data_IF_960089303547
#
_entry.id   IF_960089303547
#
_cell.length_a   1.000
_cell.length_b   1.000
_cell.length_c   1.000
_cell.angle_alpha   90.00
_cell.angle_beta   90.00
_cell.angle_gamma   90.00
#
_symmetry.space_group_name_H-M   'P 1'
#
loop_
_entity.id
_entity.type
_entity.pdbx_description
1 polymer ?
#
# COMPACT_ATOMS: atom_id res chain seq x y z
N UNK A 1 10.72 -11.19 4.63
CA UNK A 1 10.50 -9.97 3.63
C UNK A 1 9.07 -10.70 2.76
N UNK A 2 7.77 -10.16 3.04
CA UNK A 2 6.96 -10.05 2.77
C UNK A 2 6.32 -9.40 1.18
N UNK A 3 5.78 -10.05 0.36
CA UNK A 3 5.26 -9.49 -1.02
C UNK A 3 3.78 -9.32 -0.60
N UNK A 4 3.30 -8.22 -0.49
CA UNK A 4 2.04 -8.00 0.27
C UNK A 4 1.11 -7.51 -1.45
N UNK A 5 0.13 -8.48 -2.19
CA UNK A 5 -0.81 -8.58 -3.40
C UNK A 5 -1.42 -6.67 -2.95
N UNK A 6 -1.54 -6.52 -3.93
CA UNK A 6 -2.64 -4.97 -4.05
C UNK A 6 -3.83 -5.07 -3.73
N UNK A 7 -4.58 -5.82 -3.58
CA UNK A 7 -5.89 -6.62 -3.01
C UNK A 7 -5.87 -5.96 -1.46
N UNK A 8 -4.58 -6.42 -0.84
CA UNK A 8 -5.12 -6.47 0.64
C UNK A 8 -4.34 -4.80 0.94
N UNK A 9 -3.97 -3.93 -0.07
CA UNK A 9 -3.34 -2.54 0.38
C UNK A 9 -4.50 -1.61 -0.28
N UNK A 10 -5.35 -2.32 -1.33
CA UNK A 10 -6.74 -1.71 -1.25
C UNK A 10 -7.92 -1.71 -0.24
N UNK A 11 -7.53 -3.20 0.12
CA UNK A 11 -8.49 -2.99 1.50
C UNK A 11 -8.26 -2.06 2.98
N UNK A 12 -6.70 -2.05 2.87
CA UNK A 12 -6.48 -1.13 3.72
C UNK A 12 -6.67 0.13 3.62
N UNK A 13 -6.83 0.60 2.47
CA UNK A 13 -7.00 2.35 1.97
C UNK A 13 -8.58 2.70 1.75
N UNK A 14 -9.01 1.42 1.55
CA UNK A 14 -10.76 1.46 1.81
C UNK A 14 -11.13 1.38 3.36
N UNK A 15 -10.78 0.92 3.59
CA UNK A 15 -11.25 0.52 5.50
C UNK A 15 -11.23 2.09 6.36
N UNK A 16 -12.03 2.51 6.87
CA UNK A 16 -12.09 3.93 7.27
C UNK A 16 -12.19 3.39 8.98
N UNK A 17 -12.04 2.68 9.28
CA UNK A 17 -12.14 1.84 10.63
C UNK A 17 -10.69 1.67 11.26
N UNK A 18 -9.77 1.19 10.52
CA UNK A 18 -8.80 0.81 10.70
C UNK A 18 -8.30 -0.47 11.28
N UNK A 19 -9.04 -1.39 11.14
CA UNK A 19 -9.42 -2.51 11.54
C UNK A 19 -7.99 -3.75 10.49
N UNK A 20 -8.39 -3.33 9.33
CA UNK A 20 -7.40 -4.04 8.15
C UNK A 20 -6.19 -3.89 8.55
N UNK A 21 -5.84 -2.82 8.48
CA UNK A 21 -4.54 -1.84 9.19
C UNK A 21 -3.94 -2.91 10.37
N UNK A 22 -4.55 -2.78 11.69
CA UNK A 22 -4.41 -3.05 12.77
C UNK A 22 -3.53 -4.92 12.58
N UNK A 23 -5.12 -5.47 12.12
CA UNK A 23 -4.53 -6.70 11.42
C UNK A 23 -3.31 -7.32 10.40
N UNK A 24 -3.24 -5.93 9.75
CA UNK A 24 -2.45 -6.37 8.54
C UNK A 24 -0.62 -6.17 9.41
N UNK A 25 -0.73 -4.93 10.62
CA UNK A 25 0.77 -4.47 11.47
C UNK A 25 1.03 -6.32 12.43
N UNK A 26 -0.09 -6.17 12.63
CA UNK A 26 -0.07 -7.68 13.96
C UNK A 26 0.72 -8.72 12.91
N UNK A 27 -0.43 -9.00 11.40
CA UNK A 27 0.13 -10.09 10.67
C UNK A 27 2.10 -10.02 10.40
N UNK A 28 2.39 -8.96 10.58
CA UNK A 28 3.44 -8.60 9.82
C UNK A 28 4.76 -8.55 10.46
N UNK A 29 4.53 -8.55 11.78
CA UNK A 29 5.24 -9.04 13.05
C UNK A 29 6.70 -8.26 12.53
N UNK A 30 7.11 -7.29 12.25
CA UNK A 30 8.19 -6.62 12.25
C UNK A 30 9.48 -6.79 10.97
N UNK A 31 8.52 -8.12 9.85
CA UNK A 31 9.17 -8.40 8.81
C UNK A 31 8.97 -7.53 7.63
N UNK A 32 10.35 -7.37 6.73
CA UNK A 32 10.05 -6.38 5.87
C UNK A 32 9.32 -6.77 4.96
N UNK A 33 8.54 -5.20 4.40
CA UNK A 33 7.52 -5.31 3.43
C UNK A 33 8.24 -4.83 2.06
N UNK A 34 8.13 -5.89 1.30
CA UNK A 34 8.81 -4.83 -0.42
C UNK A 34 7.31 -4.98 -0.94
N UNK A 35 7.06 -3.79 -1.60
CA UNK A 35 6.38 -3.44 -2.96
C UNK A 35 7.34 -3.86 -4.27
N UNK A 36 6.67 -4.66 -4.87
CA UNK A 36 6.91 -4.72 -6.57
C UNK A 36 6.49 -3.58 -7.08
N UNK A 37 7.39 -3.37 -8.09
CA UNK A 37 7.35 -2.58 -9.25
C UNK A 37 5.70 -2.30 -10.12
N UNK A 38 5.04 -3.46 -9.90
CA UNK A 38 3.96 -4.03 -10.62
C UNK A 38 2.85 -3.35 -9.68
N UNK A 39 3.01 -3.76 -8.42
CA UNK A 39 1.85 -3.46 -7.41
C UNK A 39 2.03 -1.81 -6.92
N UNK A 40 3.00 -1.52 -7.39
CA UNK A 40 3.15 0.45 -6.73
C UNK A 40 2.60 0.79 -8.35
N UNK A 41 2.58 0.50 -9.45
CA UNK A 41 1.85 0.87 -10.23
C UNK A 41 0.18 0.57 -10.31
N UNK A 42 -0.37 -0.80 -10.24
CA UNK A 42 -1.24 -0.72 -9.69
C UNK A 42 -1.88 0.25 -8.62
N UNK A 43 -1.35 0.40 -7.30
CA UNK A 43 -1.44 1.49 -6.44
C UNK A 43 -2.10 2.96 -6.97
N UNK A 44 -1.20 3.25 -7.94
CA UNK A 44 -1.06 4.41 -8.73
C UNK A 44 -2.48 4.72 -9.52
N UNK A 45 -2.14 3.74 -10.12
CA UNK A 45 -3.99 3.44 -11.52
C UNK A 45 -4.96 3.82 -10.59
N UNK A 46 -5.06 3.04 -9.35
CA UNK A 46 -6.04 3.18 -8.40
C UNK A 46 -6.38 4.50 -7.52
N UNK A 47 -5.62 5.73 -8.28
CA UNK A 47 -6.00 6.74 -7.59
C UNK A 47 -7.22 7.86 -8.20
N UNK A 48 -7.90 8.72 -7.34
CA UNK A 48 -8.79 9.30 -7.72
C UNK A 48 -8.66 10.29 -8.14
N UNK A 49 -7.95 11.10 -8.12
CA UNK A 49 -7.18 12.32 -8.18
C UNK A 49 -5.79 12.53 -8.45
N UNK A 50 -5.49 13.76 -8.67
CA UNK A 50 -3.57 14.45 -9.23
C UNK A 50 -3.31 13.96 -7.76
N UNK A 51 -4.28 14.71 -6.74
CA UNK A 51 -3.37 14.82 -5.25
C UNK A 51 -3.51 13.48 -4.63
N UNK A 52 -4.05 12.84 -4.86
CA UNK A 52 -3.83 10.90 -4.56
C UNK A 52 -2.58 10.68 -4.91
N UNK A 53 -2.82 10.87 -6.11
CA UNK A 53 -1.41 9.96 -7.16
C UNK A 53 -0.54 10.69 -6.97
N UNK A 54 -0.13 12.15 -6.52
CA UNK A 54 0.79 12.73 -6.25
C UNK A 54 1.30 12.40 -4.85
N UNK A 55 0.86 12.34 -3.96
CA UNK A 55 0.91 11.93 -2.44
C UNK A 55 1.53 10.14 -2.35
N UNK A 56 0.68 9.19 -3.12
CA UNK A 56 1.22 7.70 -3.64
C UNK A 56 2.73 7.98 -3.93
N UNK A 57 2.88 8.41 -5.19
CA UNK A 57 4.20 8.12 -5.62
C UNK A 57 5.12 9.01 -5.06
N UNK A 58 4.88 10.22 -4.59
CA UNK A 58 6.01 10.97 -3.56
C UNK A 58 6.24 9.74 -2.40
N UNK A 59 5.38 9.10 -1.86
CA UNK A 59 5.59 8.19 -0.96
C UNK A 59 6.61 6.85 -1.71
N UNK A 60 6.02 6.13 -2.47
CA UNK A 60 6.70 5.36 -2.93
C UNK A 60 8.38 5.36 -4.08
N UNK A 61 8.68 6.99 -4.52
CA UNK A 61 10.02 7.51 -4.36
C UNK A 61 11.36 7.03 -3.74
N UNK A 62 10.38 6.93 -2.31
CA UNK A 62 11.53 6.51 -1.28
C UNK A 62 12.01 5.32 -1.03
N UNK A 63 11.08 4.47 -1.39
CA UNK A 63 11.60 3.08 -1.40
C UNK A 63 11.78 2.31 -2.81
N UNK A 64 11.91 2.75 -3.96
CA UNK A 64 13.28 2.13 -4.73
C UNK A 64 14.52 2.53 -4.41
#
# INVERSE_FOLDING_TARGET
MLLIDTSVWIGVFRDRTGQVRQKLETLIDDRDIFLVRFTQLELLQGSLNEKEWMLLSTYLKTQD
#
